data_IF_490560670187
#
_entry.id   IF_490560670187
#
_cell.length_a   1.000
_cell.length_b   1.000
_cell.length_c   1.000
_cell.angle_alpha   90.00
_cell.angle_beta   90.00
_cell.angle_gamma   90.00
#
_symmetry.space_group_name_H-M   'P 1'
#
loop_
_entity.id
_entity.type
_entity.pdbx_description
1 polymer ?
#
# COMPACT_ATOMS: atom_id res chain seq x y z
N UNK A 1 -5.51 7.78 -2.01
CA UNK A 1 -6.04 7.10 -3.36
C UNK A 1 -6.83 6.33 -2.77
N UNK A 2 -8.13 5.42 -3.68
CA UNK A 2 -8.67 4.20 -3.33
C UNK A 2 -8.06 3.51 -4.60
N UNK A 3 -7.45 2.15 -3.91
CA UNK A 3 -7.34 1.04 -4.52
C UNK A 3 -8.33 -0.17 -4.43
N UNK A 4 -9.70 0.20 -5.77
CA UNK A 4 -10.10 -1.00 -5.78
C UNK A 4 -10.54 -2.67 -6.27
N UNK A 5 -9.09 -2.72 -7.01
CA UNK A 5 -9.53 -3.91 -7.39
C UNK A 5 -7.51 -4.46 -7.23
N UNK A 6 -7.14 -4.56 -6.13
CA UNK A 6 -5.63 -4.70 -6.19
C UNK A 6 -4.77 -6.22 -6.81
N UNK A 7 -5.91 -6.80 -7.04
CA UNK A 7 -5.67 -8.12 -7.76
C UNK A 7 -5.11 -7.86 -9.37
N UNK A 8 -5.96 -6.44 -10.14
CA UNK A 8 -5.61 -6.38 -11.21
C UNK A 8 -4.97 -5.36 -11.40
N UNK A 9 -3.98 -4.83 -10.58
CA UNK A 9 -3.66 -3.56 -9.94
C UNK A 9 -2.34 -3.28 -9.35
N UNK A 10 -1.68 -4.10 -10.22
CA UNK A 10 -0.29 -4.45 -9.06
C UNK A 10 0.24 -3.05 -8.25
N UNK A 11 0.26 -3.36 -6.70
CA UNK A 11 0.58 -2.10 -6.07
C UNK A 11 1.74 -1.43 -5.87
N UNK A 12 2.84 -2.44 -6.10
CA UNK A 12 3.96 -2.08 -6.66
C UNK A 12 4.35 -1.38 -7.41
N UNK A 13 3.80 -1.62 -8.97
CA UNK A 13 3.92 -0.91 -10.29
C UNK A 13 3.06 0.48 -9.96
N UNK A 14 2.02 0.35 -9.27
CA UNK A 14 1.25 1.38 -8.76
C UNK A 14 2.08 2.27 -8.02
N UNK A 15 2.81 2.08 -7.06
CA UNK A 15 4.34 2.91 -6.41
C UNK A 15 5.16 3.73 -7.39
N UNK A 16 5.39 2.80 -8.02
CA UNK A 16 6.68 3.24 -9.36
C UNK A 16 5.98 4.19 -10.09
N UNK A 17 4.47 4.05 -10.46
CA UNK A 17 4.24 4.97 -11.15
C UNK A 17 3.99 6.75 -10.57
N UNK A 18 3.50 6.79 -9.32
CA UNK A 18 3.66 7.74 -8.39
C UNK A 18 5.14 8.24 -8.36
N UNK A 19 6.00 7.47 -7.89
CA UNK A 19 7.28 8.03 -7.95
C UNK A 19 7.90 8.66 -9.12
N UNK A 20 7.29 7.99 -10.12
CA UNK A 20 7.66 8.62 -11.54
C UNK A 20 7.34 10.16 -11.62
N UNK A 21 5.70 10.42 -11.34
CA UNK A 21 4.89 11.08 -11.47
C UNK A 21 5.59 12.62 -10.13
N UNK A 22 5.90 11.93 -9.56
CA UNK A 22 6.26 12.88 -8.52
C UNK A 22 7.86 13.36 -8.73
N UNK A 23 8.60 12.53 -9.14
CA UNK A 23 9.80 13.10 -10.01
C UNK A 23 10.06 14.30 -11.32
N UNK A 24 8.67 13.63 -12.12
CA UNK A 24 8.56 14.50 -12.98
C UNK A 24 8.16 15.71 -12.87
N UNK A 25 7.35 16.18 -11.44
CA UNK A 25 7.20 17.45 -10.78
C UNK A 25 8.52 18.23 -9.98
N UNK A 26 9.65 17.52 -9.75
CA UNK A 26 10.64 17.84 -8.83
C UNK A 26 10.35 17.79 -7.50
N UNK A 27 9.40 16.64 -7.23
CA UNK A 27 9.30 16.45 -6.00
C UNK A 27 9.41 15.05 -5.43
N UNK A 28 9.32 14.97 -4.27
CA UNK A 28 9.29 13.51 -3.65
C UNK A 28 8.13 12.96 -2.89
N UNK A 29 7.88 11.84 -2.26
CA UNK A 29 6.70 11.16 -1.52
C UNK A 29 7.55 11.27 0.04
N UNK A 30 7.00 12.46 0.53
CA UNK A 30 7.60 12.38 1.73
C UNK A 30 7.02 10.95 2.85
N UNK A 31 5.90 11.16 2.68
CA UNK A 31 5.13 9.71 3.16
C UNK A 31 3.95 8.53 3.13
N UNK A 32 3.33 7.67 2.69
CA UNK A 32 2.50 6.60 2.74
C UNK A 32 1.72 6.61 4.03
N UNK A 33 0.29 6.32 3.59
CA UNK A 33 -0.59 5.92 4.70
C UNK A 33 -1.32 4.75 4.07
N UNK A 34 -2.01 4.18 4.55
CA UNK A 34 -2.67 2.90 4.96
C UNK A 34 -4.46 3.55 5.14
N UNK A 35 -5.24 4.15 5.13
CA UNK A 35 -6.34 4.58 5.87
C UNK A 35 -7.49 3.02 5.89
N UNK A 36 -8.12 2.72 7.27
CA UNK A 36 -8.71 1.51 6.90
C UNK A 36 -8.12 0.07 7.35
N UNK A 37 -7.97 -0.77 6.50
CA UNK A 37 -7.88 -2.13 6.63
C UNK A 37 -7.41 -2.21 5.41
N UNK A 38 -6.73 -3.55 5.07
CA UNK A 38 -6.31 -4.31 4.00
C UNK A 38 -6.68 -6.11 4.12
N UNK A 39 -6.77 -6.71 2.91
CA UNK A 39 -7.01 -8.30 2.90
C UNK A 39 -5.47 -8.37 3.07
N UNK A 40 -5.39 -9.71 4.21
CA UNK A 40 -3.76 -10.34 3.82
C UNK A 40 -3.37 -10.74 2.18
N UNK A 41 -4.29 -11.36 1.48
CA UNK A 41 -3.86 -11.37 0.21
C UNK A 41 -3.35 -10.06 -0.86
N UNK A 42 -3.65 -8.82 -0.34
CA UNK A 42 -3.36 -7.56 -0.70
C UNK A 42 -1.70 -7.16 0.03
N UNK A 43 -1.54 -7.42 1.11
CA UNK A 43 -0.10 -7.50 1.56
C UNK A 43 0.74 -8.40 1.28
N UNK A 44 0.18 -9.86 0.92
CA UNK A 44 0.96 -10.79 0.46
C UNK A 44 1.60 -10.54 -0.76
N UNK A 45 0.89 -9.71 -1.60
CA UNK A 45 1.15 -9.40 -3.05
C UNK A 45 2.45 -8.44 -3.04
N UNK A 46 2.56 -7.66 -1.85
CA UNK A 46 3.89 -6.64 -1.93
C UNK A 46 3.86 -5.85 -0.43
N UNK A 47 4.35 -6.69 0.28
CA UNK A 47 4.77 -6.78 1.58
C UNK A 47 5.60 -5.61 1.94
N UNK A 48 6.57 -5.33 1.19
CA UNK A 48 7.18 -4.41 1.53
C UNK A 48 6.97 -2.59 1.28
N UNK A 49 5.37 -3.03 0.43
CA UNK A 49 4.58 -1.47 -0.01
C UNK A 49 4.04 -1.12 1.03
N UNK A 50 3.54 -2.06 2.05
CA UNK A 50 2.69 -1.73 2.94
C UNK A 50 3.28 -1.56 4.62
N UNK A 51 4.22 -2.40 4.73
CA UNK A 51 5.23 -1.91 5.79
C UNK A 51 6.05 -1.02 5.52
N UNK A 52 6.28 -0.20 4.34
CA UNK A 52 6.84 1.33 4.16
C UNK A 52 5.87 2.33 4.20
N UNK A 53 4.63 2.07 4.82
CA UNK A 53 3.56 3.07 4.61
C UNK A 53 3.53 3.43 6.89
N UNK A 54 3.42 4.84 6.54
CA UNK A 54 3.76 5.24 8.03
C UNK A 54 2.67 4.71 8.98
N UNK A 55 3.23 4.51 10.53
CA UNK A 55 1.89 3.50 10.74
C UNK A 55 1.31 2.35 10.70
N UNK A 56 2.20 1.53 9.91
CA UNK A 56 2.02 0.39 9.44
C UNK A 56 1.50 -0.85 10.85
N UNK A 57 0.73 -1.63 10.91
CA UNK A 57 0.49 -2.75 12.15
C UNK A 57 0.11 -3.68 11.62
N UNK A 58 0.33 -4.90 11.53
CA UNK A 58 -0.65 -6.11 11.34
C UNK A 58 -2.04 -6.12 11.92
N UNK A 59 -2.25 -5.48 12.96
CA UNK A 59 -3.77 -4.90 13.06
C UNK A 59 -4.87 -4.37 12.10
N UNK A 60 -3.89 -3.92 10.69
CA UNK A 60 -4.53 -3.57 9.57
C UNK A 60 -4.99 -4.22 8.69
N UNK A 61 -4.15 -5.53 8.77
CA UNK A 61 -4.88 -6.68 8.17
C UNK A 61 -5.94 -7.19 8.63
N UNK A 62 -6.75 -7.72 7.52
CA UNK A 62 -8.72 -7.79 8.42
C UNK A 62 -8.55 -9.28 8.72
N UNK A 63 -7.66 -9.78 8.20
CA UNK A 63 -7.57 -11.66 9.16
C UNK A 63 -6.74 -11.61 10.02
N UNK A 64 -5.61 -10.61 10.51
CA UNK A 64 -4.21 -10.76 11.41
C UNK A 64 -5.73 -10.40 12.33
N UNK A 65 -6.28 -9.01 12.37
CA UNK A 65 -6.89 -8.44 13.87
C UNK A 65 -8.14 -9.58 13.70
N UNK A 66 -9.25 -10.49 13.19
CA UNK A 66 -9.71 -11.05 13.31
C UNK A 66 -9.31 -12.83 13.91
N UNK A 67 -7.90 -12.89 13.52
CA UNK A 67 -7.21 -14.11 13.92
C UNK A 67 -7.87 -15.74 13.10
N UNK A 68 -7.62 -14.97 11.38
CA UNK A 68 -8.50 -15.78 10.79
C UNK A 68 -6.94 -15.82 9.82
#
# INVERSE_FOLDING_TARGET
MNLVDFERIPVRELLGTIEAAALEHGTEIARREIIGMIPRAAWAMAPEFYEGCVNFDRKLIVEDRLGL
#
